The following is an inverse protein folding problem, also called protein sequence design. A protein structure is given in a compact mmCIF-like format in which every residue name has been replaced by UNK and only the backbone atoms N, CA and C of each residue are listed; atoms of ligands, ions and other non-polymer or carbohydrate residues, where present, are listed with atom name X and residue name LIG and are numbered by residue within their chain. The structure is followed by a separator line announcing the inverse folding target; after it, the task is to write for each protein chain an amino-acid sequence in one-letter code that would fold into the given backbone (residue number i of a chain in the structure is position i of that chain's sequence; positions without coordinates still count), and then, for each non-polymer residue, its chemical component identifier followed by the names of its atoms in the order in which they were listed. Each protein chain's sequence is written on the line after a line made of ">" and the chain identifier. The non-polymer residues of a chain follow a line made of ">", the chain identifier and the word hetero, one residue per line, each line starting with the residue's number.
data_IF_448853285321
#
_entry.id   IF_448853285321
#
_cell.length_a   1.000
_cell.length_b   1.000
_cell.length_c   1.000
_cell.angle_alpha   90.00
_cell.angle_beta   90.00
_cell.angle_gamma   90.00
#
_symmetry.space_group_name_H-M   'P 1'
#
loop_
_entity.id
_entity.type
_entity.pdbx_description
1 polymer ?
#
# COMPACT_ATOMS: atom_id res chain seq x y z
N UNK A 1 -3.70 27.14 9.67
CA UNK A 1 -2.58 26.58 8.36
C UNK A 1 -2.61 25.28 8.85
N UNK A 2 -1.90 24.90 10.00
CA UNK A 2 -2.14 23.15 10.45
C UNK A 2 -3.16 22.27 9.81
N UNK A 3 -4.52 22.57 10.56
CA UNK A 3 -5.01 21.58 10.52
C UNK A 3 -5.92 21.24 8.87
N UNK A 4 -5.90 22.46 7.76
CA UNK A 4 -5.72 21.63 6.66
C UNK A 4 -4.84 20.95 6.08
N UNK A 5 -3.52 20.89 6.36
CA UNK A 5 -2.25 19.96 6.25
C UNK A 5 -2.30 18.76 6.65
N UNK A 6 -2.85 18.29 7.89
CA UNK A 6 -2.95 16.98 8.69
C UNK A 6 -4.30 16.10 8.07
N UNK A 7 -5.07 17.29 7.92
CA UNK A 7 -6.54 16.90 7.24
C UNK A 7 -6.11 16.21 5.88
N UNK A 8 -5.54 16.87 5.35
CA UNK A 8 -5.07 16.30 3.47
C UNK A 8 -3.97 14.84 3.77
N UNK A 9 -3.00 15.12 4.76
CA UNK A 9 -1.89 13.80 4.87
C UNK A 9 -3.19 12.58 5.30
N UNK A 10 -3.81 12.78 6.19
CA UNK A 10 -4.93 11.64 6.55
C UNK A 10 -5.86 10.78 5.38
N UNK A 11 -6.18 11.98 4.29
CA UNK A 11 -7.28 11.44 3.33
C UNK A 11 -6.03 10.73 2.53
N UNK A 12 -5.03 11.47 2.21
CA UNK A 12 -3.60 10.95 1.31
C UNK A 12 -3.77 9.49 1.61
N UNK A 13 -3.25 9.49 2.91
CA UNK A 13 -3.05 8.13 3.24
C UNK A 13 -4.23 7.11 2.94
N UNK A 14 -5.36 7.33 3.42
CA UNK A 14 -6.20 6.65 3.16
C UNK A 14 -6.95 5.97 1.66
N UNK A 15 -6.35 7.12 1.03
CA UNK A 15 -6.69 7.01 -0.29
C UNK A 15 -5.16 6.01 -0.83
N UNK A 16 -4.29 6.35 -0.48
CA UNK A 16 -2.97 5.03 -0.70
C UNK A 16 -3.83 3.75 -0.30
N UNK A 17 -4.07 3.48 0.59
CA UNK A 17 -4.76 2.28 1.40
C UNK A 17 -5.88 1.05 0.08
N UNK A 18 -6.82 2.47 -0.15
CA UNK A 18 -7.83 2.17 -0.75
C UNK A 18 -7.09 2.06 -2.09
N UNK A 19 -5.63 1.96 -2.42
CA UNK A 19 -5.63 1.89 -3.46
C UNK A 19 -4.94 0.61 -4.36
N UNK A 20 -4.18 0.51 -2.96
CA UNK A 20 -3.49 -0.85 -3.07
C UNK A 20 -4.61 -1.67 -2.24
N UNK A 21 -5.75 -1.77 -2.08
CA UNK A 21 -7.00 -2.79 -1.70
C UNK A 21 -7.39 -3.42 -3.17
N UNK A 22 -7.79 -2.21 -4.01
CA UNK A 22 -8.51 -1.70 -4.98
C UNK A 22 -7.26 -3.40 -6.36
N UNK A 23 -5.88 -3.02 -6.15
CA UNK A 23 -5.05 -3.63 -6.68
C UNK A 23 -4.80 -4.98 -6.17
N UNK A 24 -5.19 -5.29 -5.11
CA UNK A 24 -4.86 -6.41 -4.66
C UNK A 24 -6.16 -7.32 -4.94
N UNK A 25 -7.85 -6.98 -5.04
CA UNK A 25 -8.33 -7.74 -5.08
C UNK A 25 -8.74 -7.73 -7.08
N UNK A 26 -8.10 -6.89 -7.95
CA UNK A 26 -8.17 -6.94 -9.01
C UNK A 26 -6.95 -8.41 -9.14
N UNK A 27 -5.85 -8.09 -8.70
CA UNK A 27 -4.91 -9.20 -8.74
C UNK A 27 -5.01 -10.47 -8.02
N UNK A 28 -5.65 -10.33 -7.19
CA UNK A 28 -6.13 -11.62 -7.02
C UNK A 28 -7.02 -12.17 -7.80
N UNK A 29 -8.49 -11.66 -8.49
CA UNK A 29 -9.24 -12.12 -9.59
C UNK A 29 -8.60 -12.86 -10.58
N UNK A 30 -7.16 -11.94 -11.30
CA UNK A 30 -6.79 -12.07 -12.48
C UNK A 30 -5.91 -13.27 -12.02
N UNK A 31 -5.55 -13.71 -11.14
CA UNK A 31 -4.20 -14.57 -10.48
C UNK A 31 -4.99 -16.07 -10.42
N UNK A 32 -6.32 -16.11 -9.97
CA UNK A 32 -7.47 -17.29 -10.04
C UNK A 32 -7.83 -17.41 -11.18
N UNK A 33 -8.18 -16.62 -12.37
CA UNK A 33 -8.72 -16.66 -14.03
C UNK A 33 -7.20 -16.85 -14.29
N UNK A 34 -6.34 -16.52 -14.24
CA UNK A 34 -5.00 -17.20 -15.42
C UNK A 34 -3.83 -17.96 -14.44
N UNK A 35 -4.53 -18.52 -13.70
CA UNK A 35 -3.84 -19.72 -12.76
C UNK A 35 -2.33 -18.97 -12.18
N UNK A 36 -1.61 -18.21 -12.21
CA UNK A 36 -1.30 -16.75 -12.13
C UNK A 36 -0.53 -17.37 -10.46
N UNK A 37 0.46 -17.41 -9.70
CA UNK A 37 1.32 -18.05 -8.65
C UNK A 37 0.83 -16.67 -7.62
N UNK A 38 0.08 -16.95 -6.15
CA UNK A 38 -0.20 -15.94 -5.15
C UNK A 38 0.91 -15.05 -4.63
N UNK A 39 1.35 -14.14 -5.95
CA UNK A 39 1.89 -12.94 -5.69
C UNK A 39 0.92 -11.68 -5.19
N UNK A 40 -0.22 -11.70 -4.91
CA UNK A 40 -1.10 -11.16 -4.21
C UNK A 40 -0.84 -10.50 -2.79
N UNK A 41 -0.19 -12.06 -2.23
CA UNK A 41 -0.11 -11.81 -0.63
C UNK A 41 0.43 -10.70 -0.18
N UNK A 42 1.62 -10.49 -1.06
CA UNK A 42 2.54 -8.51 -0.75
C UNK A 42 1.39 -7.65 -0.90
N UNK A 43 0.53 -7.27 -1.17
CA UNK A 43 -0.90 -6.50 -1.29
C UNK A 43 -0.98 -6.44 0.04
N UNK A 44 -1.11 -7.48 0.72
CA UNK A 44 -1.73 -7.99 2.07
C UNK A 44 -0.51 -7.69 3.12
N UNK A 45 0.35 -7.82 2.56
CA UNK A 45 1.46 -7.21 3.93
C UNK A 45 1.91 -6.04 3.06
N UNK A 46 1.99 -5.18 2.47
CA UNK A 46 2.03 -3.80 2.13
C UNK A 46 1.07 -2.87 2.56
N UNK A 47 -0.64 -3.60 2.16
CA UNK A 47 -1.79 -2.55 2.90
C UNK A 47 -1.53 -3.16 5.01
N UNK A 48 -1.16 -3.71 5.40
CA UNK A 48 -1.21 -4.29 6.92
C UNK A 48 0.15 -2.94 7.27
N UNK A 49 0.83 -2.91 6.70
CA UNK A 49 2.22 -1.65 7.02
C UNK A 49 1.47 -0.46 6.85
N UNK A 50 0.87 -0.48 5.98
CA UNK A 50 0.35 1.20 5.36
C UNK A 50 -0.55 1.21 7.13
N UNK A 51 -1.42 0.51 6.88
CA UNK A 51 -2.43 0.88 7.51
C UNK A 51 -1.74 0.86 9.01
N UNK A 52 -0.99 0.33 9.62
CA UNK A 52 -0.27 0.05 11.08
C UNK A 52 0.46 1.71 10.88
N UNK A 53 1.53 2.01 10.00
CA UNK A 53 1.68 3.39 9.78
C UNK A 53 1.08 4.67 9.99
N UNK A 54 0.01 4.58 9.38
CA UNK A 54 -0.99 5.68 9.04
C UNK A 54 -1.80 5.60 10.03
N UNK A 55 -2.10 4.45 11.39
CA UNK A 55 -2.77 4.49 12.47
C UNK A 55 -1.77 5.14 13.63
N UNK A 56 -0.49 4.94 13.63
CA UNK A 56 0.51 5.56 13.99
C UNK A 56 0.54 6.78 14.17
N UNK A 57 0.96 7.65 12.80
CA UNK A 57 0.83 8.55 12.52
C UNK A 57 -0.36 9.39 12.95
N UNK A 58 -1.81 8.84 12.98
CA UNK A 58 -2.74 9.76 13.40
C UNK A 58 -2.53 9.51 15.05
N UNK A 59 -2.40 8.36 15.55
CA UNK A 59 -2.67 8.37 16.90
C UNK A 59 -1.06 9.15 17.92
N UNK A 60 -0.47 9.41 17.11
CA UNK A 60 1.00 10.74 17.21
C UNK A 60 0.53 11.50 17.99
N UNK A 61 0.50 12.34 19.41
CA UNK A 61 0.26 13.31 19.89
C UNK A 61 1.69 13.98 20.39
N UNK A 62 1.92 15.24 20.19
CA UNK A 62 3.29 15.61 19.98
C UNK A 62 4.01 15.46 21.01
N UNK A 63 3.53 14.98 22.28
CA UNK A 63 4.41 14.65 23.49
C UNK A 63 5.46 12.93 22.80
N UNK A 64 5.20 12.21 22.26
CA UNK A 64 5.83 11.45 21.71
C UNK A 64 6.42 11.83 20.33
N UNK A 65 7.58 12.04 20.62
CA UNK A 65 8.40 12.87 19.47
C UNK A 65 9.20 11.97 18.44
N UNK A 66 9.15 10.76 18.16
CA UNK A 66 9.37 9.63 17.01
C UNK A 66 8.57 8.80 16.82
N UNK A 67 7.65 9.03 17.50
CA UNK A 67 6.03 7.98 16.54
C UNK A 67 5.70 8.40 15.39
N UNK A 68 5.18 9.98 15.00
CA UNK A 68 5.14 10.25 14.03
C UNK A 68 5.92 9.08 12.57
N UNK A 69 8.01 9.29 13.36
CA UNK A 69 8.88 9.00 12.27
C UNK A 69 8.64 7.67 12.30
N UNK A 70 8.39 6.57 13.26
CA UNK A 70 8.00 5.53 12.66
C UNK A 70 6.74 5.53 12.03
N UNK A 71 5.83 5.78 12.08
CA UNK A 71 4.70 5.81 11.04
C UNK A 71 4.51 6.02 10.00
N UNK A 72 5.79 6.95 9.32
CA UNK A 72 6.02 7.21 8.34
C UNK A 72 7.26 6.34 7.53
N UNK A 73 7.91 5.39 8.47
CA UNK A 73 8.77 4.41 7.81
C UNK A 73 7.92 3.02 7.42
N UNK A 74 6.85 2.52 8.63
CA UNK A 74 5.93 1.85 8.34
C UNK A 74 5.01 1.79 7.08
N UNK A 75 4.74 3.23 6.72
CA UNK A 75 4.01 3.53 5.04
C UNK A 75 4.61 3.24 4.44
N UNK A 76 6.19 3.93 4.55
CA UNK A 76 6.90 3.92 3.24
C UNK A 76 7.02 2.59 2.81
N UNK A 77 7.54 1.75 3.65
CA UNK A 77 7.91 0.28 3.44
C UNK A 77 6.78 -0.23 3.10
N UNK A 78 5.29 -0.22 3.91
CA UNK A 78 4.13 -0.81 3.07
C UNK A 78 4.01 -0.57 1.63
N UNK A 79 4.26 0.97 1.31
CA UNK A 79 4.03 1.24 -0.19
C UNK A 79 4.96 0.55 -1.42
N UNK A 80 6.02 0.42 -0.36
CA UNK A 80 7.35 0.00 -1.52
C UNK A 80 6.76 -1.98 -1.70
N UNK A 81 6.67 -2.07 -0.62
CA UNK A 81 6.17 -3.72 -0.61
C UNK A 81 4.48 -4.23 -1.77
N UNK A 82 3.70 -2.74 -1.62
CA UNK A 82 2.77 -2.54 -2.71
C UNK A 82 3.30 -2.53 -4.23
N UNK A 83 4.36 -1.44 -4.24
CA UNK A 83 4.96 -1.71 -5.81
C UNK A 83 6.12 -2.33 -6.34
N UNK A 84 6.71 -3.27 -5.47
CA UNK A 84 7.19 -4.78 -6.10
C UNK A 84 6.27 -5.78 -6.30
N UNK A 85 5.00 -5.42 -5.40
CA UNK A 85 3.48 -6.64 -5.61
C UNK A 85 3.43 -6.15 -7.51
N UNK A 86 3.14 -4.47 -7.97
CA UNK A 86 2.57 -4.30 -8.28
C UNK A 86 3.18 -4.36 -9.74
N UNK A 87 5.20 -4.28 -9.68
CA UNK A 87 5.89 -4.48 -10.81
C UNK A 87 6.09 -5.73 -11.11
N UNK A 88 6.12 -6.60 -10.05
CA UNK A 88 6.01 -8.42 -10.51
C UNK A 88 4.91 -8.97 -10.96
N UNK A 89 3.25 -8.40 -10.44
CA UNK A 89 2.44 -8.90 -10.85
C UNK A 89 2.05 -8.42 -12.43
N UNK A 90 1.94 -6.84 -12.63
CA UNK A 90 1.81 -6.65 -13.65
C UNK A 90 2.51 -6.46 -15.00
N UNK A 91 4.02 -6.66 -14.36
CA UNK A 91 5.33 -6.39 -14.95
C UNK A 91 5.12 -7.87 -16.04
N UNK A 92 4.65 -9.10 -14.91
CA UNK A 92 4.45 -10.35 -15.78
C UNK A 92 3.29 -10.40 -16.97
N UNK A 93 2.01 -9.75 -16.89
CA UNK A 93 1.28 -9.32 -17.43
C UNK A 93 1.06 -8.56 -18.78
N UNK A 94 1.74 -7.58 -18.58
CA UNK A 94 1.97 -6.99 -19.69
C UNK A 94 3.37 -7.64 -20.60
N UNK A 95 4.45 -8.09 -19.88
CA UNK A 95 5.09 -9.31 -20.96
C UNK A 95 4.70 -10.56 -21.83
N UNK A 96 3.21 -11.26 -21.12
CA UNK A 96 2.37 -11.84 -21.53
C UNK A 96 1.28 -11.35 -22.49
N UNK A 97 1.49 -10.70 -22.29
CA UNK A 97 -0.06 -9.59 -23.57
C UNK A 97 0.85 -9.27 -24.84
N UNK A 98 2.32 -8.74 -24.65
CA UNK A 98 3.16 -8.63 -25.73
C UNK A 98 3.64 -10.29 -26.82
N UNK A 99 3.60 -11.22 -25.72
CA UNK A 99 4.27 -11.91 -26.45
C UNK A 99 2.75 -13.07 -27.17
N UNK A 100 1.81 -13.05 -27.20
CA UNK A 100 0.71 -13.37 -27.16
C UNK A 100 0.58 -12.74 -28.56
#
# INVERSE_FOLDING_TARGET
>A
MKINIELFDTVSFFLFALILYFLSVISRRLGEVMGIGKYYYLYYLGIFFALSGSIIMSLSFEAISNSKLIGYVLFSFGLTLGLIASIRYWGWLIKELFRG
#
